data_IF_050790641223
#
_entry.id   IF_050790641223
#
_cell.length_a   1.000
_cell.length_b   1.000
_cell.length_c   1.000
_cell.angle_alpha   90.00
_cell.angle_beta   90.00
_cell.angle_gamma   90.00
#
_symmetry.space_group_name_H-M   'P 1'
#
loop_
_entity.id
_entity.type
_entity.pdbx_description
1 polymer ?
#
# COMPACT_ATOMS: atom_id res chain seq x y z
N UNK A 1 8.27 -5.74 -13.94
CA UNK A 1 6.53 -5.73 -14.44
C UNK A 1 5.85 -5.33 -13.13
N UNK A 2 6.17 -6.02 -11.95
CA UNK A 2 6.10 -5.90 -10.78
C UNK A 2 5.80 -4.82 -10.10
N UNK A 3 7.07 -4.17 -9.91
CA UNK A 3 6.61 -2.97 -9.74
C UNK A 3 5.62 -1.84 -10.20
N UNK A 4 5.42 -1.82 -11.62
CA UNK A 4 4.85 -0.64 -12.50
C UNK A 4 3.43 -1.46 -11.41
N UNK A 5 2.58 -2.55 -11.38
CA UNK A 5 1.65 -3.29 -11.06
C UNK A 5 1.94 -2.21 -9.59
N UNK A 6 2.46 -2.45 -8.51
CA UNK A 6 2.35 -1.60 -7.55
C UNK A 6 2.42 -0.60 -7.42
N UNK A 7 2.74 0.72 -8.71
CA UNK A 7 2.36 1.67 -8.48
C UNK A 7 1.07 1.95 -9.28
N UNK A 8 0.79 1.46 -9.58
CA UNK A 8 -0.45 1.33 -10.79
C UNK A 8 -1.49 1.27 -9.65
N UNK A 9 -1.32 0.53 -8.43
CA UNK A 9 -2.22 -0.02 -7.24
C UNK A 9 -2.23 1.37 -6.04
N UNK A 10 -0.79 1.13 -5.81
CA UNK A 10 -0.75 2.46 -4.75
C UNK A 10 0.14 3.59 -4.58
N UNK A 11 0.45 3.97 -6.18
CA UNK A 11 0.62 5.47 -6.16
C UNK A 11 2.24 4.73 -6.24
N UNK A 12 2.60 5.87 -6.53
CA UNK A 12 4.32 5.97 -6.42
C UNK A 12 4.85 6.59 -4.83
N UNK A 13 5.43 5.74 -4.96
CA UNK A 13 6.57 6.25 -3.22
C UNK A 13 7.02 7.65 -3.29
N UNK A 14 7.47 8.04 -2.24
CA UNK A 14 7.85 9.40 -2.27
C UNK A 14 9.77 9.23 -2.55
N UNK A 15 9.88 10.14 -2.95
CA UNK A 15 11.65 10.46 -3.40
C UNK A 15 12.58 9.68 -2.85
N UNK A 16 14.03 9.43 -2.93
CA UNK A 16 15.08 9.23 -2.26
C UNK A 16 15.48 10.62 -2.02
N UNK A 17 15.53 10.57 -0.51
CA UNK A 17 15.91 11.85 0.26
C UNK A 17 16.99 11.65 1.04
N UNK A 18 17.39 12.38 2.05
CA UNK A 18 18.79 11.51 3.22
C UNK A 18 17.69 11.99 4.22
N UNK A 19 16.88 12.91 4.49
CA UNK A 19 16.03 13.45 5.29
C UNK A 19 15.06 12.69 6.14
N UNK A 20 14.79 12.44 7.10
CA UNK A 20 13.77 11.66 7.74
C UNK A 20 12.52 12.05 7.10
N UNK A 21 12.34 13.20 6.97
CA UNK A 21 10.89 13.69 6.36
C UNK A 21 10.70 13.01 4.68
N UNK A 22 12.01 12.51 4.53
CA UNK A 22 11.59 12.00 2.95
C UNK A 22 11.41 10.61 3.58
N UNK A 23 12.63 10.04 3.90
CA UNK A 23 12.52 8.55 4.53
C UNK A 23 11.44 7.46 5.02
N UNK A 24 11.08 8.40 6.37
CA UNK A 24 9.79 8.39 6.73
C UNK A 24 8.25 7.36 6.18
N UNK A 25 8.14 8.31 5.10
CA UNK A 25 6.63 8.24 4.14
C UNK A 25 7.01 7.14 3.16
N UNK A 26 8.27 6.88 2.87
CA UNK A 26 8.54 6.00 1.69
C UNK A 26 8.66 4.52 2.37
N UNK A 27 9.45 4.80 4.49
CA UNK A 27 9.44 3.18 4.70
C UNK A 27 8.17 2.95 4.90
N UNK A 28 6.98 3.47 5.55
CA UNK A 28 5.61 3.23 5.44
C UNK A 28 5.11 2.95 4.17
N UNK A 29 4.97 3.51 3.10
CA UNK A 29 4.95 3.12 1.37
C UNK A 29 5.24 1.11 1.60
N UNK A 30 6.51 0.95 1.71
CA UNK A 30 7.23 -0.09 1.20
C UNK A 30 6.45 -0.79 2.48
N UNK A 31 6.28 -0.34 3.82
CA UNK A 31 5.69 -1.50 4.46
C UNK A 31 4.68 -2.26 4.31
N UNK A 32 3.68 -0.81 3.96
CA UNK A 32 1.80 -1.15 3.21
C UNK A 32 1.70 -2.18 2.35
N UNK A 33 2.81 -2.03 1.38
CA UNK A 33 2.78 -2.81 0.31
C UNK A 33 3.32 -4.38 0.27
N UNK A 34 4.25 -4.27 1.04
CA UNK A 34 4.65 -5.94 1.84
C UNK A 34 3.47 -6.26 2.80
N UNK A 35 2.92 -5.76 3.61
CA UNK A 35 1.54 -6.09 4.66
C UNK A 35 0.30 -6.44 3.89
N UNK A 36 0.54 -5.72 2.58
CA UNK A 36 -0.66 -6.13 2.13
C UNK A 36 -0.57 -7.17 0.77
N UNK A 37 0.51 -7.36 0.88
CA UNK A 37 0.74 -8.68 -0.39
C UNK A 37 0.78 -9.40 0.43
N UNK A 38 1.65 -9.99 1.54
CA UNK A 38 1.34 -11.15 2.76
C UNK A 38 -0.17 -10.95 3.35
N UNK A 39 -0.62 -10.00 3.65
CA UNK A 39 -2.27 -10.16 3.54
C UNK A 39 -3.14 -10.68 2.78
N UNK A 40 -3.04 -10.98 1.54
CA UNK A 40 -3.62 -11.70 0.24
C UNK A 40 -3.11 -12.95 0.47
N UNK A 41 -2.17 -13.10 0.43
CA UNK A 41 -1.45 -14.36 0.63
C UNK A 41 -2.49 -15.48 1.82
N UNK A 42 -2.50 -14.55 2.91
CA UNK A 42 -2.71 -15.08 4.38
C UNK A 42 -4.35 -15.83 4.44
N UNK A 43 -5.32 -14.66 3.78
CA UNK A 43 -6.40 -14.93 3.35
C UNK A 43 -6.59 -15.63 2.28
N UNK A 44 -5.81 -15.41 1.32
CA UNK A 44 -5.86 -17.10 0.20
C UNK A 44 -5.53 -18.44 0.96
N UNK A 45 -4.74 -18.90 1.88
CA UNK A 45 -4.67 -19.57 2.43
C UNK A 45 -5.92 -19.92 3.12
N UNK A 46 -6.37 -18.97 4.29
CA UNK A 46 -7.65 -19.25 5.30
C UNK A 46 -8.98 -19.46 4.32
N UNK A 47 -8.88 -18.89 2.75
CA UNK A 47 -10.15 -18.76 2.56
C UNK A 47 -10.46 -20.46 1.70
N UNK A 48 -9.30 -21.50 2.21
CA UNK A 48 -9.39 -23.00 2.18
C UNK A 48 -10.03 -23.74 2.91
N UNK A 49 -10.21 -23.16 4.33
CA UNK A 49 -10.84 -23.25 5.51
C UNK A 49 -12.54 -22.82 5.88
N UNK A 50 -12.31 -21.47 5.89
CA UNK A 50 -13.47 -20.73 5.24
C UNK A 50 -13.98 -19.81 4.60
N UNK A 51 -15.30 -19.67 3.68
CA UNK A 51 -15.37 -18.57 3.27
C UNK A 51 -15.49 -17.36 3.34
N UNK A 52 -16.06 -17.24 4.47
CA UNK A 52 -15.37 -15.73 4.99
C UNK A 52 -14.72 -14.77 5.02
N UNK A 53 -13.63 -15.95 4.88
CA UNK A 53 -12.54 -15.01 4.13
C UNK A 53 -12.36 -14.89 2.46
N UNK A 54 -13.26 -15.01 1.77
CA UNK A 54 -13.10 -14.81 0.59
C UNK A 54 -13.35 -13.20 0.24
N UNK A 55 -14.55 -12.83 1.05
CA UNK A 55 -15.39 -11.57 1.26
C UNK A 55 -13.77 -10.50 1.83
N UNK A 56 -13.08 -10.57 2.69
CA UNK A 56 -12.24 -10.53 2.94
C UNK A 56 -10.75 -10.23 1.98
N UNK A 57 -10.92 -11.38 1.57
CA UNK A 57 -9.81 -11.01 -0.04
C UNK A 57 -10.21 -10.23 -1.14
N UNK A 58 -11.83 -10.06 -1.47
CA UNK A 58 -12.29 -9.45 -2.33
C UNK A 58 -12.50 -7.71 -2.15
N UNK A 59 -12.42 -7.81 -0.72
CA UNK A 59 -12.72 -5.95 -0.46
C UNK A 59 -11.41 -5.93 -0.12
N UNK A 60 -10.68 -6.37 0.80
CA UNK A 60 -9.45 -6.21 1.51
C UNK A 60 -8.58 -6.00 -0.20
N UNK A 61 -8.41 -6.63 -0.80
CA UNK A 61 -7.35 -7.03 -2.14
C UNK A 61 -7.90 -5.44 -3.05
N UNK A 62 -9.28 -5.28 -3.37
CA UNK A 62 -9.66 -3.63 -3.55
C UNK A 62 -9.31 -2.92 -3.57
N UNK A 63 -10.01 -2.33 -2.28
CA UNK A 63 -9.98 -1.13 -1.36
C UNK A 63 -8.98 -0.83 -1.03
N UNK A 64 -8.46 -1.77 -0.24
CA UNK A 64 -7.14 -1.49 0.30
C UNK A 64 -6.36 -0.47 -0.03
N UNK A 65 -5.37 -1.17 -1.53
CA UNK A 65 -4.88 0.32 -2.05
C UNK A 65 -5.33 1.53 -2.75
N UNK A 66 -6.28 1.31 -3.33
CA UNK A 66 -7.51 2.33 -3.19
C UNK A 66 -7.56 3.55 -2.14
N UNK A 67 -7.29 3.03 -0.78
CA UNK A 67 -7.57 3.65 0.45
C UNK A 67 -6.45 4.16 0.96
N UNK A 68 -5.39 3.19 0.65
CA UNK A 68 -3.68 3.71 1.73
C UNK A 68 -3.30 4.47 0.10
N UNK A 69 -3.73 4.45 -0.95
CA UNK A 69 -3.49 5.57 -1.64
C UNK A 69 -3.41 6.95 -1.78
N UNK A 70 -4.83 6.49 -1.61
CA UNK A 70 -5.54 8.16 -0.73
C UNK A 70 -4.78 8.79 0.66
N UNK A 71 -5.07 8.02 1.39
CA UNK A 71 -4.61 8.31 2.84
C UNK A 71 -2.29 9.00 2.80
N UNK A 72 -2.25 8.17 1.51
CA UNK A 72 -1.13 8.16 1.82
C UNK A 72 -0.84 9.63 0.89
N UNK A 73 -1.59 9.89 0.04
CA UNK A 73 -1.10 11.09 -1.03
C UNK A 73 -1.75 12.29 0.25
N UNK A 74 -2.57 12.11 1.17
CA UNK A 74 -3.08 13.54 1.88
C UNK A 74 -2.17 13.61 2.79
N UNK A 75 -1.65 12.73 3.77
CA UNK A 75 -0.10 12.58 4.39
C UNK A 75 0.74 13.51 4.07
N UNK A 76 1.18 13.27 2.57
CA UNK A 76 2.43 13.82 2.23
C UNK A 76 1.90 15.32 1.59
N UNK A 77 0.61 15.34 1.49
CA UNK A 77 0.61 16.96 1.05
C UNK A 77 0.29 17.82 2.74
N UNK A 78 -0.65 17.10 3.41
CA UNK A 78 0.32 17.85 4.87
C UNK A 78 1.50 18.11 5.10
N UNK A 79 2.22 17.10 4.42
CA UNK A 79 3.66 17.94 5.25
C UNK A 79 4.46 18.47 3.90
N UNK A 80 3.80 18.85 3.12
CA UNK A 80 4.60 19.76 1.66
C UNK A 80 5.21 18.48 1.33
N UNK A 81 5.53 17.19 1.16
CA UNK A 81 5.63 16.41 0.17
C UNK A 81 5.18 15.90 -0.95
N UNK A 82 3.78 16.35 -1.35
CA UNK A 82 3.92 16.03 -2.66
C UNK A 82 4.47 15.90 -3.83
N UNK A 83 5.04 17.05 -4.30
CA UNK A 83 5.97 16.94 -5.41
C UNK A 83 7.21 16.04 -5.36
N UNK A 84 7.46 15.09 -4.07
CA UNK A 84 8.59 14.17 -3.62
C UNK A 84 8.15 12.67 -4.38
N UNK A 85 6.62 12.68 -5.34
CA UNK A 85 6.16 11.66 -5.92
C UNK A 85 6.25 11.29 -7.20
#
# INVERSE_FOLDING_TARGET
MLIKLVHFLFGKPCKKGDSFQTKFPRFIYWNAVVFYFFGMILFGILSFIDTVFIESLIFGGLFFPLIFRFVYFMNLKMSGLEKEV
#
